data_IF_280424662157
#
_entry.id   IF_280424662157
#
_cell.length_a   1.000
_cell.length_b   1.000
_cell.length_c   1.000
_cell.angle_alpha   90.00
_cell.angle_beta   90.00
_cell.angle_gamma   90.00
#
_symmetry.space_group_name_H-M   'P 1'
#
loop_
_entity.id
_entity.type
_entity.pdbx_description
1 polymer ?
#
# COMPACT_ATOMS: atom_id res chain seq x y z
N UNK A 1 -4.68 5.22 5.72
CA UNK A 1 -5.24 5.04 6.80
C UNK A 1 -6.44 5.85 7.43
N UNK A 2 -7.04 6.05 8.91
CA UNK A 2 -8.03 4.82 8.82
C UNK A 2 -8.82 4.66 8.05
N UNK A 3 -9.37 5.82 7.05
CA UNK A 3 -10.74 5.61 6.22
C UNK A 3 -10.23 5.49 4.70
N UNK A 4 -9.59 5.22 4.25
CA UNK A 4 -8.76 4.77 3.20
C UNK A 4 -7.62 3.45 3.21
N UNK A 5 -7.16 2.73 2.08
CA UNK A 5 -5.87 1.87 2.09
C UNK A 5 -5.18 2.47 0.50
N UNK A 6 -4.19 2.30 0.50
CA UNK A 6 -2.71 2.27 -0.77
C UNK A 6 -2.50 0.91 -1.13
N UNK A 7 -3.22 0.70 -2.28
CA UNK A 7 -2.17 -0.72 -2.78
C UNK A 7 -0.87 -0.44 -4.00
N UNK A 8 -0.29 -1.18 -4.35
CA UNK A 8 1.10 -1.20 -5.22
C UNK A 8 0.48 -2.58 -5.72
N UNK A 9 0.53 -2.38 -6.78
CA UNK A 9 -0.05 -3.51 -7.57
C UNK A 9 0.33 -3.75 -9.05
N UNK A 10 0.49 -5.04 -9.27
CA UNK A 10 1.30 -5.42 -10.80
C UNK A 10 0.51 -6.05 -11.68
N UNK A 11 -0.22 -5.59 -12.55
CA UNK A 11 -1.23 -6.23 -13.41
C UNK A 11 -1.34 -7.26 -14.29
N UNK A 12 -1.73 -8.32 -14.51
CA UNK A 12 -1.15 -9.80 -15.30
C UNK A 12 -2.33 -9.50 -17.05
N UNK A 13 -3.41 -10.15 -16.69
CA UNK A 13 -4.02 -10.37 -17.50
C UNK A 13 -5.26 -9.72 -17.56
N UNK A 14 -6.04 -8.61 -16.38
CA UNK A 14 -7.32 -7.84 -16.42
C UNK A 14 -6.58 -6.66 -16.07
N UNK A 15 -7.60 -5.84 -16.49
CA UNK A 15 -7.74 -4.12 -16.60
C UNK A 15 -7.47 -3.67 -14.62
N UNK A 16 -7.06 -2.68 -14.35
CA UNK A 16 -7.04 -2.33 -13.12
C UNK A 16 -8.57 -2.39 -12.86
N UNK A 17 -9.47 -1.34 -13.41
CA UNK A 17 -10.57 -1.32 -13.48
C UNK A 17 -11.60 -2.48 -12.65
N UNK A 18 -11.78 -3.62 -13.69
CA UNK A 18 -12.30 -4.77 -13.24
C UNK A 18 -11.85 -5.21 -12.31
N UNK A 19 -10.22 -5.26 -11.81
CA UNK A 19 -9.78 -6.05 -10.47
C UNK A 19 -10.24 -5.42 -9.34
N UNK A 20 -10.41 -3.90 -9.45
CA UNK A 20 -11.08 -3.27 -8.24
C UNK A 20 -12.41 -3.19 -8.01
N UNK A 21 -13.14 -3.09 -9.02
CA UNK A 21 -14.56 -3.19 -9.23
C UNK A 21 -15.31 -4.68 -8.52
N UNK A 22 -14.56 -5.84 -8.86
CA UNK A 22 -14.30 -7.01 -8.18
C UNK A 22 -14.01 -6.72 -6.47
N UNK A 23 -13.15 -6.70 -6.70
CA UNK A 23 -12.25 -5.69 -5.36
C UNK A 23 -13.45 -5.42 -4.20
N UNK A 24 -14.01 -4.20 -4.72
CA UNK A 24 -14.77 -3.55 -4.11
C UNK A 24 -16.48 -4.30 -3.48
N UNK A 25 -16.42 -4.85 -4.61
CA UNK A 25 -18.40 -5.44 -4.57
C UNK A 25 -18.11 -6.42 -3.73
N UNK A 26 -17.14 -7.50 -3.70
CA UNK A 26 -16.62 -8.65 -2.63
C UNK A 26 -16.46 -7.88 -1.15
N UNK A 27 -15.93 -6.96 -1.46
CA UNK A 27 -15.62 -6.54 0.44
C UNK A 27 -16.85 -5.76 1.26
N UNK A 28 -17.67 -4.86 0.27
CA UNK A 28 -18.83 -4.29 0.92
C UNK A 28 -19.93 -5.36 0.86
N UNK A 29 -20.29 -6.03 -0.06
CA UNK A 29 -20.88 -7.06 0.53
C UNK A 29 -20.40 -7.86 1.48
N UNK A 30 -19.57 -7.93 1.93
CA UNK A 30 -18.96 -9.00 3.36
C UNK A 30 -19.35 -8.16 4.21
N UNK A 31 -18.77 -7.38 4.21
CA UNK A 31 -19.20 -6.03 5.29
C UNK A 31 -20.72 -5.70 5.68
N UNK A 32 -21.22 -5.48 4.98
CA UNK A 32 -22.69 -5.36 4.38
C UNK A 32 -23.86 -6.35 5.13
N UNK A 33 -22.69 -7.78 5.00
CA UNK A 33 -23.86 -9.06 5.67
C UNK A 33 -23.49 -9.35 7.06
N UNK A 34 -21.93 -8.80 7.00
CA UNK A 34 -21.08 -9.28 8.40
C UNK A 34 -22.33 -8.01 9.41
N UNK A 35 -22.04 -6.90 9.63
CA UNK A 35 -22.90 -5.84 10.21
C UNK A 35 -24.80 -5.80 10.09
N UNK A 36 -25.00 -5.92 9.59
CA UNK A 36 -26.61 -6.20 9.10
C UNK A 36 -26.41 -4.42 8.53
N UNK A 37 -25.88 -4.15 7.36
CA UNK A 37 -26.06 -2.73 6.84
C UNK A 37 -26.53 -2.71 5.04
N UNK A 38 -26.94 -1.80 4.17
CA UNK A 38 -27.40 -2.06 3.69
C UNK A 38 -26.61 -0.73 2.38
N UNK A 39 -26.16 -0.59 1.26
CA UNK A 39 -25.89 0.98 0.84
C UNK A 39 -24.24 0.41 0.55
N UNK A 40 -23.68 1.77 -0.09
CA UNK A 40 -22.33 1.68 -0.60
C UNK A 40 -21.52 1.94 0.74
N UNK A 41 -20.17 1.33 0.76
CA UNK A 41 -19.25 1.47 1.30
C UNK A 41 -18.27 1.68 1.23
N UNK A 42 -18.09 2.33 0.00
CA UNK A 42 -16.55 3.57 -0.21
C UNK A 42 -17.19 4.57 -0.79
N UNK A 43 -16.58 5.70 -0.49
CA UNK A 43 -16.27 6.86 -0.99
C UNK A 43 -16.15 7.16 -2.48
N UNK A 44 -16.59 7.14 -3.47
CA UNK A 44 -16.54 7.25 -4.57
C UNK A 44 -15.51 6.12 -5.28
N UNK A 45 -14.75 6.53 -6.39
CA UNK A 45 -14.09 5.58 -7.66
C UNK A 45 -12.69 5.67 -6.82
N UNK A 46 -11.72 4.77 -6.93
CA UNK A 46 -10.20 4.93 -6.97
C UNK A 46 -9.35 5.38 -7.75
N UNK A 47 -8.33 6.21 -7.03
CA UNK A 47 -7.41 6.97 -7.92
C UNK A 47 -6.29 5.93 -7.78
N UNK A 48 -5.65 5.87 -9.42
CA UNK A 48 -4.33 5.44 -9.36
C UNK A 48 -3.78 6.07 -10.73
N UNK A 49 -2.64 5.69 -10.13
CA UNK A 49 -0.99 6.12 -11.22
C UNK A 49 0.10 4.80 -11.39
N UNK A 50 0.11 5.11 -13.13
CA UNK A 50 1.08 3.96 -13.31
C UNK A 50 2.38 4.21 -13.06
N UNK A 51 3.15 3.59 -12.14
CA UNK A 51 4.34 3.60 -12.12
C UNK A 51 5.24 3.28 -13.10
N UNK A 52 6.21 4.12 -13.88
CA UNK A 52 7.14 3.38 -14.88
C UNK A 52 8.75 3.47 -14.30
N UNK A 53 9.19 4.41 -13.36
CA UNK A 53 10.42 3.95 -13.31
C UNK A 53 10.77 3.23 -11.69
N UNK A 54 11.77 2.45 -11.60
CA UNK A 54 12.05 2.10 -10.45
C UNK A 54 12.07 2.90 -9.47
N UNK A 55 13.02 3.99 -8.94
CA UNK A 55 12.87 4.46 -8.24
C UNK A 55 11.98 4.70 -7.39
N UNK A 56 10.91 5.78 -8.17
CA UNK A 56 9.55 6.16 -7.98
C UNK A 56 8.85 4.95 -7.18
N UNK A 57 8.51 3.68 -7.52
CA UNK A 57 8.46 2.28 -7.48
C UNK A 57 8.90 2.21 -5.59
N UNK A 58 10.58 2.08 -5.56
CA UNK A 58 11.28 2.25 -3.92
C UNK A 58 10.37 3.22 -3.28
N UNK A 59 10.30 4.07 -4.18
CA UNK A 59 9.51 5.62 -2.87
C UNK A 59 8.27 5.62 -2.12
N UNK A 60 7.75 4.83 -3.24
CA UNK A 60 6.11 4.80 -3.03
C UNK A 60 6.19 3.40 -2.10
N UNK A 61 6.66 2.37 -2.31
CA UNK A 61 6.96 1.46 -1.54
C UNK A 61 6.80 1.98 -0.05
N UNK A 62 8.11 2.71 -0.01
CA UNK A 62 8.69 3.73 1.72
C UNK A 62 7.13 4.20 1.97
N UNK A 63 6.22 4.92 1.27
CA UNK A 63 5.75 5.74 1.70
C UNK A 63 4.66 5.20 1.95
N UNK A 64 4.09 4.04 1.49
CA UNK A 64 2.52 3.01 2.04
C UNK A 64 3.26 2.73 3.37
N UNK A 65 4.27 2.14 3.48
CA UNK A 65 4.54 1.65 4.92
C UNK A 65 4.90 2.37 5.83
N UNK A 66 5.15 3.50 5.58
CA UNK A 66 5.15 5.11 6.43
C UNK A 66 4.23 5.67 6.44
N UNK A 67 3.19 5.41 5.45
CA UNK A 67 1.29 6.06 5.90
C UNK A 67 1.04 6.02 7.15
N UNK A 68 0.81 4.82 7.99
CA UNK A 68 0.50 4.93 9.39
C UNK A 68 1.14 5.32 10.59
N UNK A 69 2.69 6.13 10.18
CA UNK A 69 3.47 6.37 11.13
C UNK A 69 3.30 8.16 10.97
N UNK A 70 3.35 8.76 9.52
CA UNK A 70 2.85 9.56 8.95
C UNK A 70 1.37 10.20 9.62
N UNK A 71 -0.09 9.19 9.65
CA UNK A 71 -0.72 9.55 10.33
C UNK A 71 -0.95 9.47 11.82
N UNK A 72 -0.34 9.25 12.44
CA UNK A 72 0.42 9.40 13.95
C UNK A 72 -0.84 8.23 14.61
N UNK A 73 -0.84 7.18 13.73
CA UNK A 73 -1.91 5.39 14.15
C UNK A 73 -0.76 4.74 15.12
N UNK A 74 0.69 4.91 14.53
CA UNK A 74 1.64 3.89 15.28
C UNK A 74 3.38 4.88 15.68
N UNK A 75 3.98 4.77 16.09
CA UNK A 75 5.40 5.33 15.92
C UNK A 75 6.22 4.49 15.22
N UNK A 76 6.48 3.47 15.12
CA UNK A 76 7.05 2.70 13.94
C UNK A 76 6.20 1.68 13.38
N UNK A 77 6.41 1.26 11.77
CA UNK A 77 5.95 0.84 10.85
C UNK A 77 5.40 -0.30 10.97
N UNK A 78 6.61 -1.32 12.37
CA UNK A 78 6.22 -2.69 12.62
C UNK A 78 5.05 -2.71 13.85
N UNK A 79 4.61 -1.78 13.84
CA UNK A 79 3.32 -1.57 15.14
C UNK A 79 2.04 -1.96 13.95
N UNK A 80 1.86 -1.46 12.91
CA UNK A 80 0.96 -1.58 12.64
C UNK A 80 0.69 -3.06 11.22
N UNK A 81 0.04 -3.44 12.02
CA UNK A 81 -0.26 -5.01 11.91
C UNK A 81 -1.11 -5.51 9.77
N UNK A 82 -1.72 -3.75 9.64
CA UNK A 82 -2.52 -3.46 8.82
C UNK A 82 -1.90 -3.35 7.70
N UNK A 83 -0.61 -3.78 7.23
CA UNK A 83 0.06 -3.51 5.71
C UNK A 83 1.13 -4.73 5.57
N UNK A 84 1.50 -4.77 4.34
CA UNK A 84 2.99 -5.68 4.38
C UNK A 84 4.26 -5.29 4.49
N UNK A 85 4.21 -4.21 5.60
CA UNK A 85 5.58 -3.99 6.06
C UNK A 85 6.14 -5.27 6.79
N UNK A 86 5.32 -6.13 7.40
CA UNK A 86 6.51 -6.98 8.19
C UNK A 86 7.07 -7.92 7.57
N UNK A 87 5.96 -8.47 6.44
CA UNK A 87 6.75 -9.39 4.86
C UNK A 87 7.94 -8.51 4.74
N UNK A 88 7.75 -7.63 4.39
CA UNK A 88 8.99 -6.69 3.54
C UNK A 88 10.48 -6.75 4.58
N UNK A 89 10.10 -6.66 5.69
CA UNK A 89 10.87 -6.60 6.87
C UNK A 89 11.61 -7.80 7.72
N UNK A 90 10.74 -9.04 7.25
CA UNK A 90 11.20 -10.41 7.57
C UNK A 90 10.86 -10.48 8.92
N UNK A 91 9.84 -9.52 9.58
CA UNK A 91 9.66 -10.22 10.55
C UNK A 91 8.33 -10.91 11.04
N UNK A 92 7.52 -11.23 9.83
CA UNK A 92 6.25 -11.82 9.53
C UNK A 92 6.41 -12.88 8.15
N UNK A 93 6.02 -13.92 8.47
CA UNK A 93 6.05 -14.88 7.10
C UNK A 93 4.25 -14.46 6.17
N UNK A 94 4.39 -13.83 5.34
CA UNK A 94 2.74 -13.49 5.04
C UNK A 94 3.31 -14.54 3.44
N UNK A 95 1.46 -14.61 2.76
CA UNK A 95 1.09 -15.03 1.16
C UNK A 95 0.46 -14.39 0.77
N UNK A 96 0.29 -13.56 1.08
CA UNK A 96 -1.09 -12.64 0.61
C UNK A 96 0.06 -11.51 -0.76
N UNK A 97 0.90 -11.29 0.03
CA UNK A 97 1.65 -10.00 -0.99
C UNK A 97 3.19 -10.61 -1.86
N UNK A 98 3.12 -10.65 -3.14
CA UNK A 98 4.48 -10.89 -3.57
C UNK A 98 5.61 -10.03 -3.85
N UNK A 99 6.20 -9.94 -2.81
CA UNK A 99 7.75 -9.02 -1.93
C UNK A 99 8.25 -8.91 -3.14
N UNK A 100 8.69 -10.37 -4.10
CA UNK A 100 9.86 -10.45 -4.84
C UNK A 100 10.26 -9.20 -5.87
N UNK A 101 9.46 -8.34 -6.46
CA UNK A 101 9.71 -6.96 -7.26
C UNK A 101 10.41 -6.31 -6.86
N UNK A 102 10.10 -5.85 -5.57
CA UNK A 102 10.77 -4.71 -4.38
C UNK A 102 12.07 -5.11 -4.25
N UNK A 103 11.93 -6.82 -3.27
CA UNK A 103 12.93 -7.28 -3.19
C UNK A 103 14.23 -7.51 -3.94
N UNK A 104 14.00 -7.48 -5.29
CA UNK A 104 14.86 -7.69 -5.94
C UNK A 104 15.91 -6.61 -5.78
N UNK A 105 15.09 -5.24 -5.90
CA UNK A 105 15.62 -3.82 -6.07
C UNK A 105 16.61 -3.72 -4.70
N UNK A 106 16.20 -4.30 -3.56
CA UNK A 106 16.97 -4.18 -1.92
C UNK A 106 17.34 -5.04 -1.54
N UNK A 107 18.92 -5.34 -1.13
CA UNK A 107 19.75 -6.70 -1.19
C UNK A 107 19.31 -7.30 0.17
N UNK A 108 18.90 -7.29 1.22
CA UNK A 108 18.20 -8.07 1.77
C UNK A 108 17.01 -7.03 2.67
N UNK A 109 16.25 -8.14 3.65
CA UNK A 109 15.55 -7.70 4.78
C UNK A 109 15.73 -6.32 5.93
N UNK A 110 17.19 -6.24 6.09
CA UNK A 110 17.96 -5.32 7.14
C UNK A 110 17.88 -4.22 6.05
N UNK A 111 18.28 -4.57 4.60
CA UNK A 111 18.97 -2.91 3.83
C UNK A 111 17.30 -2.33 3.59
N UNK A 112 16.10 -3.34 3.74
CA UNK A 112 14.28 -2.46 3.38
C UNK A 112 14.26 -1.88 4.93
N UNK A 113 14.56 -2.69 5.90
CA UNK A 113 14.66 -1.73 7.53
C UNK A 113 15.01 -0.29 7.14
N UNK A 114 16.64 -0.85 7.02
CA UNK A 114 17.25 0.61 6.86
C UNK A 114 16.56 2.09 5.80
N UNK A 115 16.20 1.48 4.80
CA UNK A 115 15.60 1.98 3.34
C UNK A 115 14.45 2.87 4.04
N UNK A 116 13.64 2.52 5.53
CA UNK A 116 12.48 2.89 5.77
C UNK A 116 12.66 3.36 6.64
N UNK A 117 14.08 3.71 7.47
CA UNK A 117 14.38 4.54 9.24
C UNK A 117 14.77 5.68 8.47
N UNK A 118 14.98 5.71 7.26
CA UNK A 118 14.99 7.11 6.13
C UNK A 118 13.74 7.40 6.04
N UNK A 119 13.18 8.41 6.99
CA UNK A 119 11.86 8.77 6.47
C UNK A 119 11.91 10.16 5.49
N UNK A 120 13.02 10.44 4.98
CA UNK A 120 13.27 11.41 3.77
C UNK A 120 12.17 10.76 2.59
N UNK A 121 11.22 11.18 2.08
CA UNK A 121 10.53 10.79 0.87
C UNK A 121 11.21 11.96 0.27
N UNK A 122 11.20 11.41 -1.23
CA UNK A 122 11.60 13.02 -1.86
C UNK A 122 10.96 13.78 -2.37
N UNK A 123 11.53 14.93 -1.86
CA UNK A 123 10.28 16.38 -1.47
C UNK A 123 10.10 16.87 -2.83
N UNK A 124 10.40 16.36 -3.65
CA UNK A 124 10.52 16.72 -5.25
C UNK A 124 8.52 16.62 -5.24
N UNK A 125 8.15 18.48 -6.12
CA UNK A 125 7.17 18.49 -6.54
C UNK A 125 6.28 17.13 -7.30
N UNK A 126 7.57 16.68 -7.87
CA UNK A 126 7.26 15.48 -8.91
C UNK A 126 6.52 14.35 -8.01
N UNK A 127 7.59 13.73 -7.13
CA UNK A 127 6.78 12.57 -6.32
C UNK A 127 5.60 12.75 -5.57
N UNK A 128 5.32 14.19 -4.87
CA UNK A 128 4.48 14.40 -4.61
C UNK A 128 3.07 14.62 -4.99
N UNK A 129 3.09 14.99 -6.43
CA UNK A 129 2.43 14.63 -7.37
C UNK A 129 1.46 13.35 -7.32
N UNK A 130 2.67 12.26 -7.65
CA UNK A 130 2.01 10.56 -7.29
C UNK A 130 1.79 10.18 -6.28
N UNK A 131 1.34 11.37 -4.85
CA UNK A 131 0.75 10.40 -3.85
C UNK A 131 -0.50 10.93 -3.42
N UNK A 132 -1.33 9.64 -3.90
CA UNK A 132 -2.76 10.14 -3.74
C UNK A 132 -3.50 10.37 -2.22
N UNK A 133 -2.98 11.24 -2.01
CA UNK A 133 -3.40 12.13 -0.62
C UNK A 133 -4.15 13.01 -0.82
N UNK A 134 -5.55 13.38 -0.87
CA UNK A 134 -6.41 14.13 -0.62
C UNK A 134 -6.07 15.44 0.40
#
# INVERSE_FOLDING_TARGET
>A
MPNHYHFLVYLRDETLSEAMKSLSLSYTKAINKRFNRSGVLFQGRFQSIHILQTDYLLNLSRYIHLNPVKAELVQQPEEWEFSSYLEYAGLRGGTLGKTEYIKMQIESELAYQQFLTDHNLPDSAGFKRLLLDD
#
